data_IF_756252313370
#
_entry.id   IF_756252313370
#
_cell.length_a   1.000
_cell.length_b   1.000
_cell.length_c   1.000
_cell.angle_alpha   90.00
_cell.angle_beta   90.00
_cell.angle_gamma   90.00
#
_symmetry.space_group_name_H-M   'P 1'
#
loop_
_entity.id
_entity.type
_entity.pdbx_description
1 polymer ?
2 polymer ?
3 polymer ?
4 non-polymer ?
5 water ?
#
loop_
_entity_poly.entity_id
_entity_poly.type
_entity_poly.pdbx_seq_one_letter_code
_entity_poly.pdbx_strand_id
2 'polydeoxyribonucleotide' '(DA)(DT)(DG)(DC)(DG)(DA)(DC)(DI)(DG)' ?
3 'polydeoxyribonucleotide' '(DA)(DG)(DC)(DC)(DG)(DT)' ?
#
# COMPACT_ATOMS: atom_id res chain seq x y z
N UNK A 1 -33.56 -5.70 -55.35
CA UNK A 1 -34.41 -4.72 -54.61
C UNK A 1 -34.14 -3.32 -55.15
N UNK A 2 -35.11 -2.44 -55.01
CA UNK A 2 -34.94 -1.09 -55.52
C UNK A 2 -34.31 -0.14 -54.52
N UNK A 3 -34.06 1.08 -54.97
CA UNK A 3 -33.46 2.10 -54.14
C UNK A 3 -33.43 3.44 -54.86
N UNK A 4 -33.13 4.50 -54.13
CA UNK A 4 -33.07 5.82 -54.75
C UNK A 4 -31.66 6.27 -55.02
N UNK A 5 -31.39 6.54 -56.29
CA UNK A 5 -30.07 7.03 -56.67
C UNK A 5 -30.17 8.48 -56.26
N UNK A 6 -29.76 8.79 -55.05
CA UNK A 6 -29.86 10.16 -54.58
C UNK A 6 -28.86 11.10 -55.25
N UNK A 7 -27.70 10.60 -55.65
CA UNK A 7 -26.70 11.43 -56.29
C UNK A 7 -25.70 10.58 -57.05
N UNK A 8 -24.75 11.25 -57.72
CA UNK A 8 -23.72 10.59 -58.49
C UNK A 8 -22.60 10.12 -57.57
N UNK A 9 -21.93 9.04 -57.95
CA UNK A 9 -20.84 8.50 -57.17
C UNK A 9 -19.49 8.99 -57.68
N UNK A 10 -19.42 9.32 -58.97
CA UNK A 10 -18.19 9.80 -59.55
C UNK A 10 -17.95 11.24 -59.10
N UNK A 11 -17.59 11.41 -57.84
CA UNK A 11 -17.32 12.73 -57.28
C UNK A 11 -15.92 12.83 -56.70
N UNK A 12 -15.27 14.00 -56.88
CA UNK A 12 -13.92 14.14 -56.32
C UNK A 12 -14.12 14.25 -54.80
N UNK A 13 -13.17 13.75 -53.99
CA UNK A 13 -13.24 13.78 -52.54
C UNK A 13 -13.92 15.01 -51.92
N UNK A 14 -13.42 16.19 -52.24
CA UNK A 14 -13.98 17.43 -51.71
C UNK A 14 -15.48 17.58 -51.98
N UNK A 15 -15.95 17.03 -53.10
CA UNK A 15 -17.36 17.13 -53.44
C UNK A 15 -18.19 16.14 -52.65
N UNK A 16 -17.64 14.95 -52.41
CA UNK A 16 -18.33 13.93 -51.65
C UNK A 16 -18.72 14.46 -50.26
N UNK A 17 -17.82 15.20 -49.63
CA UNK A 17 -18.04 15.79 -48.31
C UNK A 17 -19.26 16.70 -48.36
N UNK A 18 -19.27 17.57 -49.37
CA UNK A 18 -20.36 18.51 -49.57
C UNK A 18 -21.66 17.72 -49.61
N UNK A 19 -21.66 16.65 -50.41
CA UNK A 19 -22.83 15.80 -50.52
C UNK A 19 -23.19 15.30 -49.13
N UNK A 20 -22.22 14.72 -48.44
CA UNK A 20 -22.43 14.20 -47.10
C UNK A 20 -23.08 15.21 -46.17
N UNK A 21 -22.63 16.46 -46.23
CA UNK A 21 -23.20 17.49 -45.38
C UNK A 21 -24.64 17.81 -45.75
N UNK A 22 -25.05 17.49 -46.97
CA UNK A 22 -26.42 17.76 -47.36
C UNK A 22 -27.29 16.58 -46.99
N UNK A 23 -26.79 15.36 -47.22
CA UNK A 23 -27.55 14.14 -46.91
C UNK A 23 -27.82 13.88 -45.42
N UNK A 24 -26.90 14.32 -44.57
CA UNK A 24 -27.02 14.12 -43.13
C UNK A 24 -28.28 14.76 -42.56
N UNK A 25 -28.76 15.81 -43.20
CA UNK A 25 -29.95 16.51 -42.74
C UNK A 25 -31.21 15.72 -43.02
N UNK A 26 -31.12 14.73 -43.89
CA UNK A 26 -32.27 13.90 -44.25
C UNK A 26 -32.36 12.64 -43.40
N UNK A 27 -31.36 12.39 -42.57
CA UNK A 27 -31.37 11.20 -41.72
C UNK A 27 -32.43 11.30 -40.64
N UNK A 28 -33.06 10.16 -40.34
CA UNK A 28 -34.11 10.10 -39.31
C UNK A 28 -33.71 9.07 -38.25
N UNK A 29 -33.44 9.54 -37.04
CA UNK A 29 -33.07 8.65 -35.95
C UNK A 29 -34.35 8.30 -35.23
N UNK A 30 -34.80 7.08 -35.40
CA UNK A 30 -36.06 6.68 -34.78
C UNK A 30 -36.01 5.28 -34.21
N UNK A 31 -36.81 5.03 -33.17
CA UNK A 31 -36.82 3.70 -32.58
C UNK A 31 -37.15 2.62 -33.59
N UNK A 32 -36.61 1.45 -33.38
CA UNK A 32 -36.95 0.35 -34.23
C UNK A 32 -37.58 -0.56 -33.20
N UNK A 33 -38.88 -0.42 -33.02
CA UNK A 33 -39.63 -1.20 -32.05
C UNK A 33 -40.04 -2.54 -32.66
N UNK A 34 -39.83 -3.62 -31.93
CA UNK A 34 -40.26 -4.89 -32.45
C UNK A 34 -39.20 -5.85 -32.93
N UNK A 35 -39.63 -7.10 -33.15
CA UNK A 35 -38.76 -8.15 -33.59
C UNK A 35 -38.67 -8.19 -35.12
N UNK A 36 -37.46 -8.01 -35.66
CA UNK A 36 -37.30 -8.04 -37.11
C UNK A 36 -37.25 -9.52 -37.51
N UNK A 37 -37.56 -9.81 -38.77
CA UNK A 37 -37.54 -11.19 -39.23
C UNK A 37 -36.42 -11.44 -40.23
N UNK A 38 -36.27 -10.53 -41.19
CA UNK A 38 -35.25 -10.63 -42.21
C UNK A 38 -34.17 -9.61 -41.93
N UNK A 39 -32.98 -10.09 -41.59
CA UNK A 39 -31.88 -9.19 -41.30
C UNK A 39 -30.76 -9.43 -42.31
N UNK A 40 -30.26 -8.33 -42.88
CA UNK A 40 -29.20 -8.40 -43.88
C UNK A 40 -27.85 -7.93 -43.35
N UNK A 41 -26.78 -8.43 -43.96
CA UNK A 41 -25.43 -8.07 -43.58
C UNK A 41 -24.67 -7.79 -44.87
N UNK A 42 -23.89 -6.72 -44.89
CA UNK A 42 -23.14 -6.32 -46.08
C UNK A 42 -21.63 -6.23 -45.89
N UNK A 43 -20.87 -6.62 -46.90
CA UNK A 43 -19.43 -6.52 -46.81
C UNK A 43 -18.77 -6.59 -48.19
N UNK A 44 -17.48 -6.27 -48.25
CA UNK A 44 -16.73 -6.31 -49.50
C UNK A 44 -15.32 -6.83 -49.26
N UNK A 45 -14.80 -7.58 -50.20
CA UNK A 45 -13.43 -8.08 -50.11
C UNK A 45 -12.85 -7.48 -51.37
N UNK A 46 -11.54 -7.54 -51.54
CA UNK A 46 -10.97 -6.94 -52.72
C UNK A 46 -9.97 -7.83 -53.47
N UNK A 47 -10.48 -8.64 -54.41
CA UNK A 47 -9.68 -9.57 -55.23
C UNK A 47 -8.50 -8.88 -55.92
N UNK A 48 -8.61 -7.56 -56.11
CA UNK A 48 -7.57 -6.78 -56.75
C UNK A 48 -7.63 -5.40 -56.14
N UNK A 49 -6.72 -4.49 -56.46
CA UNK A 49 -6.80 -3.17 -55.85
C UNK A 49 -7.98 -2.39 -56.38
N UNK A 50 -8.17 -2.45 -57.69
CA UNK A 50 -9.27 -1.74 -58.32
C UNK A 50 -10.46 -2.68 -58.53
N UNK A 51 -10.45 -3.81 -57.82
CA UNK A 51 -11.54 -4.77 -57.96
C UNK A 51 -12.17 -5.21 -56.65
N UNK A 52 -13.44 -4.90 -56.49
CA UNK A 52 -14.13 -5.28 -55.28
C UNK A 52 -15.11 -6.41 -55.50
N UNK A 53 -15.51 -7.05 -54.40
CA UNK A 53 -16.48 -8.14 -54.42
C UNK A 53 -17.41 -7.91 -53.23
N UNK A 54 -18.62 -7.45 -53.53
CA UNK A 54 -19.60 -7.16 -52.50
C UNK A 54 -20.54 -8.35 -52.32
N UNK A 55 -20.91 -8.61 -51.06
CA UNK A 55 -21.82 -9.70 -50.72
C UNK A 55 -22.87 -9.22 -49.73
N UNK A 56 -24.10 -9.67 -49.92
CA UNK A 56 -25.19 -9.31 -49.00
C UNK A 56 -25.82 -10.61 -48.56
N UNK A 57 -25.95 -10.78 -47.25
CA UNK A 57 -26.55 -12.00 -46.73
C UNK A 57 -27.81 -11.64 -45.95
N UNK A 58 -28.92 -12.30 -46.27
CA UNK A 58 -30.17 -12.06 -45.58
C UNK A 58 -30.37 -13.25 -44.66
N UNK A 59 -30.58 -12.96 -43.38
CA UNK A 59 -30.79 -14.00 -42.39
C UNK A 59 -32.21 -13.92 -41.85
N UNK A 60 -32.65 -15.06 -41.32
CA UNK A 60 -33.98 -15.18 -40.74
C UNK A 60 -33.76 -15.04 -39.24
N UNK A 61 -34.45 -14.09 -38.62
CA UNK A 61 -34.32 -13.91 -37.18
C UNK A 61 -35.61 -14.35 -36.49
N UNK A 62 -35.51 -14.92 -35.28
CA UNK A 62 -34.32 -15.19 -34.49
C UNK A 62 -33.59 -16.51 -34.70
N UNK A 63 -33.78 -17.15 -35.85
CA UNK A 63 -33.12 -18.42 -36.10
C UNK A 63 -31.71 -18.31 -36.71
N UNK A 64 -31.41 -17.14 -37.28
CA UNK A 64 -30.11 -16.89 -37.90
C UNK A 64 -29.86 -17.77 -39.12
N UNK A 65 -30.94 -18.32 -39.66
CA UNK A 65 -30.89 -19.19 -40.83
C UNK A 65 -30.62 -18.33 -42.07
N UNK A 66 -29.73 -18.78 -42.94
CA UNK A 66 -29.44 -18.02 -44.15
C UNK A 66 -30.60 -18.20 -45.12
N UNK A 67 -31.18 -17.11 -45.58
CA UNK A 67 -32.29 -17.18 -46.50
C UNK A 67 -31.87 -16.84 -47.93
N UNK A 68 -30.96 -15.88 -48.06
CA UNK A 68 -30.50 -15.46 -49.38
C UNK A 68 -29.08 -14.91 -49.33
N UNK A 69 -28.39 -14.98 -50.46
CA UNK A 69 -27.03 -14.48 -50.56
C UNK A 69 -26.76 -14.05 -51.98
N UNK A 70 -26.55 -12.76 -52.19
CA UNK A 70 -26.23 -12.26 -53.53
C UNK A 70 -24.89 -11.56 -53.49
N UNK A 71 -24.25 -11.41 -54.64
CA UNK A 71 -22.96 -10.76 -54.68
C UNK A 71 -22.71 -10.08 -56.01
N UNK A 72 -21.79 -9.12 -56.00
CA UNK A 72 -21.44 -8.38 -57.19
C UNK A 72 -19.94 -8.13 -57.18
N UNK A 73 -19.28 -8.52 -58.26
CA UNK A 73 -17.84 -8.36 -58.40
C UNK A 73 -17.68 -7.21 -59.38
N UNK A 74 -16.93 -6.18 -59.01
CA UNK A 74 -16.77 -5.06 -59.91
C UNK A 74 -15.58 -4.16 -59.62
N UNK A 75 -15.39 -3.18 -60.50
CA UNK A 75 -14.28 -2.26 -60.36
C UNK A 75 -14.54 -1.27 -59.24
N UNK A 76 -13.47 -0.92 -58.53
CA UNK A 76 -13.54 0.05 -57.44
C UNK A 76 -12.66 1.19 -57.86
N UNK A 77 -13.25 2.35 -58.07
CA UNK A 77 -12.48 3.51 -58.50
C UNK A 77 -12.01 4.39 -57.35
N UNK A 78 -12.95 4.84 -56.52
CA UNK A 78 -12.68 5.71 -55.37
C UNK A 78 -11.69 5.06 -54.40
N UNK A 79 -10.73 5.84 -53.88
CA UNK A 79 -9.74 5.33 -52.94
C UNK A 79 -10.29 5.27 -51.53
N UNK A 80 -9.53 4.71 -50.61
CA UNK A 80 -9.98 4.66 -49.22
C UNK A 80 -9.55 5.91 -48.50
N UNK A 81 -10.51 6.62 -47.92
CA UNK A 81 -10.23 7.82 -47.18
C UNK A 81 -11.17 7.77 -46.00
N UNK A 82 -10.62 7.72 -44.77
CA UNK A 82 -11.47 7.68 -43.57
C UNK A 82 -12.57 8.73 -43.67
N UNK A 83 -13.81 8.32 -43.46
CA UNK A 83 -14.90 9.26 -43.54
C UNK A 83 -15.59 9.30 -44.88
N UNK A 84 -15.04 8.60 -45.87
CA UNK A 84 -15.63 8.56 -47.21
C UNK A 84 -15.72 7.12 -47.71
N UNK A 85 -15.82 6.18 -46.79
CA UNK A 85 -15.92 4.78 -47.17
C UNK A 85 -17.10 4.55 -48.12
N UNK A 86 -18.20 5.27 -47.91
CA UNK A 86 -19.37 5.13 -48.76
C UNK A 86 -19.07 5.32 -50.24
N UNK A 87 -18.27 6.32 -50.56
CA UNK A 87 -17.93 6.59 -51.95
C UNK A 87 -17.02 5.53 -52.55
N UNK A 88 -16.50 4.65 -51.70
CA UNK A 88 -15.64 3.59 -52.16
C UNK A 88 -16.41 2.27 -52.26
N UNK A 89 -17.04 1.86 -51.16
CA UNK A 89 -17.76 0.58 -51.15
C UNK A 89 -19.26 0.68 -51.49
N UNK A 90 -19.79 1.89 -51.44
CA UNK A 90 -21.21 2.08 -51.72
C UNK A 90 -21.73 1.55 -53.04
N UNK A 91 -21.23 2.08 -54.17
CA UNK A 91 -21.64 1.68 -55.52
C UNK A 91 -21.76 0.17 -55.81
N UNK A 92 -20.77 -0.59 -55.38
CA UNK A 92 -20.79 -2.03 -55.63
C UNK A 92 -21.82 -2.73 -54.76
N UNK A 93 -22.06 -2.20 -53.57
CA UNK A 93 -23.06 -2.78 -52.67
C UNK A 93 -24.44 -2.63 -53.31
N UNK A 94 -24.70 -1.44 -53.86
CA UNK A 94 -25.97 -1.14 -54.51
C UNK A 94 -26.23 -2.02 -55.73
N UNK A 95 -25.15 -2.41 -56.42
CA UNK A 95 -25.29 -3.27 -57.59
C UNK A 95 -25.68 -4.67 -57.13
N UNK A 96 -25.20 -5.07 -55.96
CA UNK A 96 -25.54 -6.38 -55.40
C UNK A 96 -26.96 -6.30 -54.85
N UNK A 97 -27.32 -5.11 -54.38
CA UNK A 97 -28.63 -4.86 -53.82
C UNK A 97 -29.69 -4.95 -54.92
N UNK A 98 -29.33 -4.52 -56.13
CA UNK A 98 -30.25 -4.57 -57.26
C UNK A 98 -30.60 -6.02 -57.57
N UNK A 99 -29.78 -6.94 -57.08
CA UNK A 99 -30.00 -8.36 -57.32
C UNK A 99 -30.80 -9.02 -56.21
N UNK A 100 -30.90 -8.34 -55.07
CA UNK A 100 -31.61 -8.87 -53.90
C UNK A 100 -33.11 -9.06 -54.09
N UNK A 101 -33.59 -10.26 -53.79
CA UNK A 101 -35.00 -10.57 -53.96
C UNK A 101 -35.85 -10.31 -52.71
N UNK A 102 -35.32 -10.66 -51.53
CA UNK A 102 -36.07 -10.46 -50.28
C UNK A 102 -35.74 -9.12 -49.64
N UNK A 103 -36.78 -8.37 -49.27
CA UNK A 103 -36.61 -7.07 -48.65
C UNK A 103 -36.33 -7.23 -47.16
N UNK A 104 -35.14 -6.79 -46.71
CA UNK A 104 -34.73 -6.88 -45.32
C UNK A 104 -35.48 -5.92 -44.40
N UNK A 105 -35.62 -6.29 -43.13
CA UNK A 105 -36.29 -5.44 -42.14
C UNK A 105 -35.25 -4.44 -41.63
N UNK A 106 -33.99 -4.91 -41.60
CA UNK A 106 -32.88 -4.10 -41.14
C UNK A 106 -31.58 -4.55 -41.84
N UNK A 107 -30.74 -3.59 -42.19
CA UNK A 107 -29.47 -3.91 -42.85
C UNK A 107 -28.29 -3.50 -41.98
N UNK A 108 -27.36 -4.44 -41.78
CA UNK A 108 -26.18 -4.15 -40.98
C UNK A 108 -24.96 -3.99 -41.90
N UNK A 109 -24.25 -2.88 -41.73
CA UNK A 109 -23.06 -2.63 -42.55
C UNK A 109 -21.79 -2.73 -41.72
N UNK A 110 -20.70 -3.16 -42.36
CA UNK A 110 -19.41 -3.28 -41.73
C UNK A 110 -18.77 -1.89 -41.83
N UNK A 111 -19.15 -0.99 -40.92
CA UNK A 111 -18.62 0.38 -40.91
C UNK A 111 -19.41 1.25 -39.97
N UNK A 112 -19.03 2.52 -39.80
CA UNK A 112 -19.77 3.42 -38.90
C UNK A 112 -21.07 3.86 -39.53
N UNK A 113 -21.93 4.41 -38.67
CA UNK A 113 -23.22 4.95 -39.09
C UNK A 113 -23.15 6.39 -38.61
N UNK A 114 -23.76 6.67 -37.45
CA UNK A 114 -23.77 8.02 -36.87
C UNK A 114 -22.38 8.40 -36.35
N UNK A 115 -21.64 7.41 -35.84
CA UNK A 115 -20.30 7.65 -35.30
C UNK A 115 -19.35 7.99 -36.45
N UNK A 116 -19.49 9.22 -36.95
CA UNK A 116 -18.74 9.67 -38.10
C UNK A 116 -18.56 11.20 -38.04
N UNK A 117 -17.44 11.72 -38.56
CA UNK A 117 -17.17 13.17 -38.55
C UNK A 117 -18.38 13.99 -38.95
N UNK A 118 -18.97 13.67 -40.10
CA UNK A 118 -20.13 14.42 -40.59
C UNK A 118 -21.47 13.72 -40.34
N UNK A 119 -21.51 12.90 -39.30
CA UNK A 119 -22.75 12.20 -38.92
C UNK A 119 -23.41 11.45 -40.08
N UNK A 120 -22.62 11.02 -41.05
CA UNK A 120 -23.15 10.28 -42.18
C UNK A 120 -22.21 9.15 -42.58
N UNK A 121 -22.04 8.18 -41.69
CA UNK A 121 -21.17 7.06 -42.00
C UNK A 121 -21.78 6.26 -43.13
N UNK A 122 -21.04 5.32 -43.70
CA UNK A 122 -21.57 4.52 -44.80
C UNK A 122 -22.92 3.88 -44.50
N UNK A 123 -23.23 3.60 -43.23
CA UNK A 123 -24.51 2.98 -42.88
C UNK A 123 -25.68 3.95 -42.98
N UNK A 124 -25.43 5.20 -42.62
CA UNK A 124 -26.45 6.23 -42.69
C UNK A 124 -26.70 6.53 -44.16
N UNK A 125 -25.61 6.66 -44.90
CA UNK A 125 -25.65 6.97 -46.32
C UNK A 125 -26.49 5.96 -47.11
N UNK A 126 -26.19 4.69 -46.95
CA UNK A 126 -26.93 3.65 -47.66
C UNK A 126 -28.39 3.64 -47.22
N UNK A 127 -28.64 3.81 -45.94
CA UNK A 127 -30.01 3.81 -45.45
C UNK A 127 -30.87 4.81 -46.19
N UNK A 128 -30.31 5.98 -46.50
CA UNK A 128 -31.07 7.01 -47.21
C UNK A 128 -31.43 6.48 -48.58
N UNK A 129 -30.48 5.79 -49.21
CA UNK A 129 -30.66 5.22 -50.53
C UNK A 129 -31.73 4.12 -50.51
N UNK A 130 -31.50 3.07 -49.75
CA UNK A 130 -32.43 1.95 -49.70
C UNK A 130 -33.70 2.19 -48.88
N UNK A 131 -33.75 3.30 -48.17
CA UNK A 131 -34.93 3.63 -47.37
C UNK A 131 -35.39 2.46 -46.48
N UNK A 132 -34.45 1.88 -45.76
CA UNK A 132 -34.71 0.78 -44.85
C UNK A 132 -33.83 1.03 -43.63
N UNK A 133 -34.28 0.59 -42.43
CA UNK A 133 -33.50 0.79 -41.21
C UNK A 133 -32.10 0.16 -41.29
N UNK A 134 -31.08 0.94 -40.93
CA UNK A 134 -29.72 0.45 -40.98
C UNK A 134 -28.91 0.64 -39.69
N UNK A 135 -27.87 -0.17 -39.53
CA UNK A 135 -26.99 -0.09 -38.37
C UNK A 135 -25.56 -0.24 -38.85
N UNK A 136 -24.65 0.46 -38.19
CA UNK A 136 -23.25 0.34 -38.55
C UNK A 136 -22.52 -0.40 -37.45
N UNK A 137 -21.72 -1.38 -37.81
CA UNK A 137 -20.94 -2.11 -36.83
C UNK A 137 -19.50 -2.14 -37.31
N UNK A 138 -18.66 -1.30 -36.72
CA UNK A 138 -17.25 -1.24 -37.08
C UNK A 138 -16.37 -1.97 -36.10
N UNK A 139 -15.16 -2.30 -36.53
CA UNK A 139 -14.21 -3.03 -35.69
C UNK A 139 -13.17 -2.10 -35.08
N UNK A 140 -13.30 -0.81 -35.35
CA UNK A 140 -12.38 0.16 -34.79
C UNK A 140 -13.06 1.52 -34.76
N UNK A 141 -12.51 2.45 -33.99
CA UNK A 141 -13.10 3.76 -33.87
C UNK A 141 -12.70 4.67 -35.02
N UNK A 142 -13.63 5.49 -35.46
CA UNK A 142 -13.35 6.44 -36.53
C UNK A 142 -13.50 7.84 -35.96
N UNK A 143 -14.47 8.00 -35.08
CA UNK A 143 -14.77 9.30 -34.51
C UNK A 143 -15.50 9.13 -33.18
N UNK A 144 -15.35 10.08 -32.26
CA UNK A 144 -16.02 9.99 -30.97
C UNK A 144 -15.12 9.60 -29.79
N UNK A 145 -15.56 9.86 -28.57
CA UNK A 145 -14.77 9.50 -27.39
C UNK A 145 -15.47 8.43 -26.57
N UNK A 146 -14.71 7.57 -25.93
CA UNK A 146 -15.32 6.52 -25.14
C UNK A 146 -14.40 5.98 -24.06
N UNK A 147 -14.99 5.37 -23.05
CA UNK A 147 -14.26 4.76 -21.96
C UNK A 147 -14.30 3.25 -22.27
N UNK A 148 -13.14 2.63 -22.40
CA UNK A 148 -13.09 1.20 -22.72
C UNK A 148 -13.96 0.38 -21.77
N UNK A 149 -14.93 -0.36 -22.32
CA UNK A 149 -15.79 -1.19 -21.48
C UNK A 149 -14.98 -2.31 -20.84
N UNK A 150 -15.50 -2.88 -19.75
CA UNK A 150 -14.83 -3.97 -19.07
C UNK A 150 -14.66 -5.16 -20.02
N UNK A 151 -13.70 -6.02 -19.71
CA UNK A 151 -13.44 -7.19 -20.54
C UNK A 151 -14.40 -8.31 -20.15
N UNK A 152 -15.69 -8.00 -20.19
CA UNK A 152 -16.72 -8.97 -19.84
C UNK A 152 -17.76 -9.03 -20.96
N UNK A 153 -18.15 -10.26 -21.31
CA UNK A 153 -19.12 -10.57 -22.37
C UNK A 153 -20.14 -9.55 -22.86
N UNK A 154 -20.86 -8.83 -22.00
CA UNK A 154 -21.83 -7.87 -22.54
C UNK A 154 -21.61 -6.45 -22.09
N UNK A 155 -20.42 -6.19 -21.55
CA UNK A 155 -20.04 -4.88 -21.06
C UNK A 155 -20.08 -3.89 -22.23
N UNK A 156 -20.53 -2.66 -21.98
CA UNK A 156 -20.59 -1.65 -23.04
C UNK A 156 -20.48 -0.23 -22.50
N UNK A 157 -20.13 0.69 -23.38
CA UNK A 157 -20.01 2.11 -23.03
C UNK A 157 -20.67 2.92 -24.14
N UNK A 158 -20.89 4.21 -23.89
CA UNK A 158 -21.46 5.07 -24.90
C UNK A 158 -20.34 5.75 -25.67
N UNK A 159 -20.56 5.95 -26.97
CA UNK A 159 -19.60 6.64 -27.83
C UNK A 159 -20.10 8.08 -27.87
N UNK A 160 -19.23 9.02 -27.57
CA UNK A 160 -19.63 10.43 -27.55
C UNK A 160 -18.96 11.35 -28.54
N UNK A 161 -19.62 12.47 -28.76
CA UNK A 161 -19.13 13.55 -29.60
C UNK A 161 -19.54 14.69 -28.69
N UNK A 162 -18.75 14.93 -27.65
CA UNK A 162 -19.10 15.96 -26.70
C UNK A 162 -20.15 15.39 -25.77
N UNK A 163 -21.28 16.07 -25.65
CA UNK A 163 -22.35 15.61 -24.78
C UNK A 163 -23.29 14.69 -25.56
N UNK A 164 -23.18 14.70 -26.87
CA UNK A 164 -24.05 13.88 -27.71
C UNK A 164 -23.62 12.42 -27.78
N UNK A 165 -24.59 11.52 -27.62
CA UNK A 165 -24.31 10.10 -27.72
C UNK A 165 -24.49 9.76 -29.18
N UNK A 166 -23.45 9.24 -29.81
CA UNK A 166 -23.52 8.90 -31.23
C UNK A 166 -23.40 7.41 -31.51
N UNK A 167 -23.30 6.60 -30.46
CA UNK A 167 -23.20 5.17 -30.65
C UNK A 167 -22.75 4.54 -29.37
N UNK A 168 -22.32 3.28 -29.44
CA UNK A 168 -21.86 2.60 -28.25
C UNK A 168 -20.75 1.60 -28.59
N UNK A 169 -19.95 1.26 -27.58
CA UNK A 169 -18.84 0.33 -27.75
C UNK A 169 -19.21 -0.92 -26.93
N UNK A 170 -19.33 -2.05 -27.60
CA UNK A 170 -19.74 -3.27 -26.93
C UNK A 170 -18.70 -4.36 -26.91
N UNK A 171 -18.42 -4.88 -25.73
CA UNK A 171 -17.50 -5.99 -25.61
C UNK A 171 -18.37 -7.21 -25.88
N UNK A 172 -18.31 -7.73 -27.09
CA UNK A 172 -19.12 -8.87 -27.43
C UNK A 172 -18.38 -10.17 -27.15
N UNK A 173 -17.07 -10.09 -27.01
CA UNK A 173 -16.29 -11.26 -26.75
C UNK A 173 -15.04 -10.92 -25.93
N UNK A 174 -14.99 -11.45 -24.71
CA UNK A 174 -13.86 -11.22 -23.81
C UNK A 174 -12.54 -11.62 -24.44
N UNK A 175 -11.52 -10.81 -24.23
CA UNK A 175 -10.22 -11.11 -24.80
C UNK A 175 -10.08 -10.52 -26.18
N UNK A 176 -11.20 -10.13 -26.77
CA UNK A 176 -11.19 -9.53 -28.09
C UNK A 176 -11.56 -8.07 -27.94
N UNK A 177 -11.16 -7.26 -28.91
CA UNK A 177 -11.45 -5.84 -28.88
C UNK A 177 -12.94 -5.61 -29.02
N UNK A 178 -13.46 -4.48 -28.48
CA UNK A 178 -14.90 -4.19 -28.59
C UNK A 178 -15.30 -3.83 -30.03
N UNK A 179 -16.60 -3.81 -30.31
CA UNK A 179 -17.07 -3.43 -31.64
C UNK A 179 -17.72 -2.08 -31.48
N UNK A 180 -17.83 -1.34 -32.56
CA UNK A 180 -18.44 -0.01 -32.49
C UNK A 180 -19.74 0.01 -33.26
N UNK A 181 -20.83 0.20 -32.50
CA UNK A 181 -22.19 0.20 -33.00
C UNK A 181 -22.84 1.57 -33.04
N UNK A 182 -23.41 1.94 -34.18
CA UNK A 182 -24.08 3.21 -34.29
C UNK A 182 -25.21 3.13 -35.29
N UNK A 183 -26.28 3.90 -35.06
CA UNK A 183 -27.45 3.91 -35.95
C UNK A 183 -27.17 4.45 -37.33
N UNK A 184 -27.85 3.87 -38.32
CA UNK A 184 -27.72 4.32 -39.69
C UNK A 184 -28.88 5.26 -39.94
N UNK A 185 -29.87 4.77 -40.68
CA UNK A 185 -31.06 5.57 -40.97
C UNK A 185 -32.26 4.80 -40.44
N UNK A 186 -33.30 5.53 -40.00
CA UNK A 186 -34.50 4.91 -39.45
C UNK A 186 -34.10 4.03 -38.27
N UNK A 187 -33.13 4.54 -37.51
CA UNK A 187 -32.61 3.81 -36.37
C UNK A 187 -32.11 4.81 -35.33
N UNK A 188 -31.96 4.37 -34.10
CA UNK A 188 -31.45 5.24 -33.04
C UNK A 188 -30.47 4.41 -32.22
N UNK A 189 -29.71 5.09 -31.37
CA UNK A 189 -28.70 4.43 -30.53
C UNK A 189 -29.21 3.27 -29.68
N UNK A 190 -30.28 3.50 -28.94
CA UNK A 190 -30.79 2.46 -28.07
C UNK A 190 -31.24 1.22 -28.84
N UNK A 191 -31.92 1.41 -29.96
CA UNK A 191 -32.39 0.28 -30.75
C UNK A 191 -31.26 -0.47 -31.46
N UNK A 192 -30.26 0.25 -31.95
CA UNK A 192 -29.17 -0.41 -32.64
C UNK A 192 -28.35 -1.26 -31.68
N UNK A 193 -28.24 -0.81 -30.43
CA UNK A 193 -27.49 -1.56 -29.41
C UNK A 193 -28.28 -2.83 -29.08
N UNK A 194 -29.58 -2.68 -28.88
CA UNK A 194 -30.47 -3.80 -28.56
C UNK A 194 -30.42 -4.85 -29.68
N UNK A 195 -30.61 -4.38 -30.92
CA UNK A 195 -30.59 -5.28 -32.07
C UNK A 195 -29.24 -5.93 -32.30
N UNK A 196 -28.16 -5.17 -32.19
CA UNK A 196 -26.84 -5.76 -32.39
C UNK A 196 -26.51 -6.79 -31.32
N UNK A 197 -26.96 -6.55 -30.09
CA UNK A 197 -26.69 -7.52 -29.03
C UNK A 197 -27.45 -8.80 -29.34
N UNK A 198 -28.65 -8.67 -29.92
CA UNK A 198 -29.47 -9.82 -30.26
C UNK A 198 -28.93 -10.59 -31.47
N UNK A 199 -28.18 -9.90 -32.33
CA UNK A 199 -27.63 -10.51 -33.52
C UNK A 199 -26.24 -11.12 -33.32
N UNK A 200 -25.68 -10.98 -32.13
CA UNK A 200 -24.36 -11.52 -31.86
C UNK A 200 -24.45 -12.78 -31.00
N UNK A 201 -23.90 -13.89 -31.50
CA UNK A 201 -23.96 -15.14 -30.75
C UNK A 201 -22.79 -15.31 -29.80
N UNK A 202 -23.00 -16.05 -28.69
CA UNK A 202 -21.95 -16.28 -27.69
C UNK A 202 -20.67 -16.83 -28.32
N UNK A 203 -19.53 -16.28 -27.93
CA UNK A 203 -18.27 -16.74 -28.47
C UNK A 203 -17.83 -16.02 -29.73
N UNK A 204 -18.72 -15.23 -30.32
CA UNK A 204 -18.37 -14.50 -31.54
C UNK A 204 -18.23 -13.02 -31.24
N UNK A 205 -17.29 -12.37 -31.91
CA UNK A 205 -17.05 -10.96 -31.71
C UNK A 205 -17.95 -10.16 -32.66
N UNK A 206 -18.16 -10.71 -33.85
CA UNK A 206 -18.96 -10.02 -34.85
C UNK A 206 -20.39 -10.56 -34.95
N UNK A 207 -21.39 -9.65 -35.01
CA UNK A 207 -22.78 -10.12 -35.13
C UNK A 207 -22.97 -10.89 -36.43
N UNK A 208 -23.77 -11.95 -36.40
CA UNK A 208 -24.02 -12.82 -37.55
C UNK A 208 -24.20 -12.24 -38.96
N UNK A 209 -25.03 -11.19 -39.12
CA UNK A 209 -25.22 -10.61 -40.45
C UNK A 209 -23.92 -10.27 -41.15
N UNK A 210 -23.09 -9.46 -40.51
CA UNK A 210 -21.82 -9.05 -41.07
C UNK A 210 -20.73 -10.12 -40.95
N UNK A 211 -20.85 -11.01 -39.98
CA UNK A 211 -19.84 -12.04 -39.82
C UNK A 211 -19.89 -12.98 -41.01
N UNK A 212 -21.10 -13.32 -41.42
CA UNK A 212 -21.33 -14.21 -42.54
C UNK A 212 -21.03 -13.53 -43.88
N UNK A 213 -21.42 -12.25 -44.00
CA UNK A 213 -21.16 -11.51 -45.23
C UNK A 213 -19.65 -11.47 -45.47
N UNK A 214 -18.88 -11.38 -44.40
CA UNK A 214 -17.44 -11.32 -44.51
C UNK A 214 -16.85 -12.64 -44.98
N UNK A 215 -17.25 -13.74 -44.34
CA UNK A 215 -16.75 -15.04 -44.73
C UNK A 215 -17.03 -15.31 -46.19
N UNK A 216 -18.23 -14.95 -46.62
CA UNK A 216 -18.64 -15.16 -48.01
C UNK A 216 -17.81 -14.28 -48.95
N UNK A 217 -17.55 -13.06 -48.53
CA UNK A 217 -16.77 -12.13 -49.32
C UNK A 217 -15.37 -12.71 -49.52
N UNK A 218 -14.91 -13.48 -48.53
CA UNK A 218 -13.59 -14.09 -48.57
C UNK A 218 -13.59 -15.43 -49.28
N UNK A 219 -14.60 -16.26 -49.05
CA UNK A 219 -14.65 -17.55 -49.74
C UNK A 219 -14.85 -17.36 -51.24
N UNK A 220 -15.80 -16.51 -51.61
CA UNK A 220 -16.05 -16.25 -53.02
C UNK A 220 -14.76 -15.78 -53.69
N UNK A 221 -14.05 -14.89 -53.00
CA UNK A 221 -12.80 -14.36 -53.54
C UNK A 221 -11.84 -15.51 -53.83
N UNK A 222 -11.47 -16.25 -52.79
CA UNK A 222 -10.57 -17.38 -52.93
C UNK A 222 -11.31 -18.49 -53.70
N UNK A 223 -11.05 -19.74 -53.33
CA UNK A 223 -11.72 -20.83 -54.00
C UNK A 223 -13.21 -20.79 -53.74
N UNK A 224 -13.99 -20.53 -54.70
N UNK B 1 16.40 8.77 26.76
CA UNK B 1 17.52 7.88 26.32
C UNK B 1 16.94 6.52 25.98
N UNK B 2 17.48 5.87 24.97
CA UNK B 2 16.98 4.57 24.54
C UNK B 2 17.51 3.45 25.42
N UNK B 3 16.83 2.32 25.42
CA UNK B 3 17.28 1.16 26.19
C UNK B 3 16.65 -0.10 25.60
N UNK B 4 16.99 -1.26 26.12
CA UNK B 4 16.42 -2.46 25.56
C UNK B 4 15.54 -3.22 26.53
N UNK B 5 14.25 -3.32 26.18
CA UNK B 5 13.29 -4.03 26.99
C UNK B 5 13.66 -5.48 26.77
N UNK B 6 14.36 -6.07 27.72
CA UNK B 6 14.79 -7.45 27.59
C UNK B 6 13.73 -8.47 27.93
N UNK B 7 12.82 -8.10 28.83
CA UNK B 7 11.78 -9.03 29.24
C UNK B 7 10.59 -8.30 29.85
N UNK B 8 9.56 -9.07 30.19
CA UNK B 8 8.35 -8.53 30.79
C UNK B 8 8.59 -8.21 32.27
N UNK B 9 7.92 -7.18 32.78
CA UNK B 9 8.07 -6.78 34.16
C UNK B 9 6.95 -7.28 35.05
N UNK B 10 5.77 -7.40 34.47
CA UNK B 10 4.60 -7.87 35.19
C UNK B 10 4.71 -9.39 35.38
N UNK B 11 5.64 -9.82 36.21
CA UNK B 11 5.86 -11.23 36.49
C UNK B 11 5.74 -11.50 37.97
N UNK B 12 5.34 -12.71 38.35
CA UNK B 12 5.21 -13.04 39.77
C UNK B 12 6.61 -13.38 40.30
N UNK B 13 6.80 -13.27 41.62
CA UNK B 13 8.12 -13.58 42.21
C UNK B 13 8.84 -14.79 41.63
N UNK B 14 8.19 -15.95 41.65
CA UNK B 14 8.76 -17.19 41.12
C UNK B 14 9.40 -17.04 39.74
N UNK B 15 8.73 -16.29 38.88
CA UNK B 15 9.20 -16.06 37.52
C UNK B 15 10.32 -15.04 37.51
N UNK B 16 10.17 -14.00 38.33
CA UNK B 16 11.17 -12.95 38.42
C UNK B 16 12.53 -13.57 38.70
N UNK B 17 12.58 -14.57 39.58
CA UNK B 17 13.85 -15.21 39.90
C UNK B 17 14.38 -15.92 38.64
N UNK B 18 13.50 -16.65 37.97
CA UNK B 18 13.90 -17.37 36.77
C UNK B 18 14.51 -16.46 35.72
N UNK B 19 13.95 -15.28 35.53
CA UNK B 19 14.51 -14.37 34.54
C UNK B 19 15.85 -13.84 35.03
N UNK B 20 16.02 -13.70 36.35
CA UNK B 20 17.29 -13.22 36.89
C UNK B 20 18.42 -14.20 36.60
N UNK B 21 18.11 -15.49 36.74
CA UNK B 21 19.10 -16.53 36.50
C UNK B 21 19.48 -16.63 35.03
N UNK B 22 18.66 -16.09 34.14
CA UNK B 22 18.97 -16.14 32.73
C UNK B 22 19.79 -14.92 32.35
N UNK B 23 19.38 -13.75 32.83
CA UNK B 23 20.09 -12.51 32.51
C UNK B 23 21.49 -12.43 33.08
N UNK B 24 21.77 -13.22 34.12
CA UNK B 24 23.08 -13.20 34.76
C UNK B 24 24.20 -13.71 33.85
N UNK B 25 23.83 -14.58 32.91
CA UNK B 25 24.79 -15.15 31.97
C UNK B 25 25.25 -14.09 30.99
N UNK B 26 24.45 -13.04 30.81
CA UNK B 26 24.79 -11.98 29.89
C UNK B 26 25.60 -10.84 30.51
N UNK B 27 25.92 -10.94 31.80
CA UNK B 27 26.68 -9.89 32.46
C UNK B 27 28.16 -9.95 32.10
N UNK B 28 28.73 -8.81 31.78
CA UNK B 28 30.15 -8.73 31.42
C UNK B 28 30.94 -7.93 32.47
N UNK B 29 31.70 -8.63 33.31
CA UNK B 29 32.51 -7.97 34.34
C UNK B 29 33.81 -7.44 33.76
N UNK B 30 33.71 -6.45 32.89
CA UNK B 30 34.89 -5.88 32.25
C UNK B 30 35.40 -4.63 32.96
N UNK B 31 36.71 -4.39 32.89
CA UNK B 31 37.30 -3.21 33.53
C UNK B 31 36.81 -1.94 32.87
N UNK B 32 36.79 -0.85 33.61
CA UNK B 32 36.38 0.43 33.05
C UNK B 32 37.63 1.28 33.04
N UNK B 33 38.22 1.47 31.86
CA UNK B 33 39.45 2.25 31.75
C UNK B 33 39.20 3.76 31.84
N UNK B 34 40.10 4.44 32.54
CA UNK B 34 40.01 5.89 32.66
C UNK B 34 38.95 6.46 33.57
N UNK B 35 38.56 7.68 33.27
CA UNK B 35 37.55 8.35 34.07
C UNK B 35 36.38 8.80 33.20
N UNK B 36 35.18 8.80 33.77
CA UNK B 36 34.00 9.22 33.02
C UNK B 36 33.87 10.74 32.89
N UNK B 37 33.14 11.13 31.86
CA UNK B 37 32.87 12.53 31.55
C UNK B 37 31.52 12.82 32.21
N UNK B 38 30.63 11.85 32.09
CA UNK B 38 29.29 11.95 32.63
C UNK B 38 28.94 10.78 33.54
N UNK B 39 28.48 11.11 34.74
CA UNK B 39 28.11 10.12 35.73
C UNK B 39 26.67 10.35 36.21
N UNK B 40 25.84 9.33 36.11
CA UNK B 40 24.45 9.45 36.54
C UNK B 40 24.22 8.66 37.82
N UNK B 41 23.28 9.15 38.62
CA UNK B 41 22.91 8.52 39.87
C UNK B 41 21.41 8.29 39.80
N UNK B 42 20.94 7.25 40.47
CA UNK B 42 19.52 6.93 40.44
C UNK B 42 18.97 6.59 41.80
N UNK B 43 17.72 6.96 42.02
CA UNK B 43 17.07 6.65 43.29
C UNK B 43 15.58 6.88 43.20
N UNK B 44 14.84 6.25 44.09
CA UNK B 44 13.40 6.39 44.13
C UNK B 44 12.91 6.68 45.53
N UNK B 45 11.90 7.54 45.62
CA UNK B 45 11.29 7.85 46.91
C UNK B 45 9.90 7.30 46.69
N UNK B 46 9.13 7.11 47.76
CA UNK B 46 7.79 6.59 47.60
C UNK B 46 6.75 7.48 48.26
N UNK B 47 6.16 8.40 47.48
CA UNK B 47 5.14 9.34 47.93
C UNK B 47 3.94 8.61 48.56
N UNK B 48 3.57 7.49 47.96
CA UNK B 48 2.47 6.69 48.46
C UNK B 48 2.92 5.25 48.52
N UNK B 49 2.15 4.40 49.19
CA UNK B 49 2.55 2.99 49.28
C UNK B 49 2.65 2.40 47.88
N UNK B 50 1.65 2.72 47.05
CA UNK B 50 1.58 2.23 45.67
C UNK B 50 2.12 3.20 44.64
N UNK B 51 2.76 4.27 45.10
CA UNK B 51 3.30 5.25 44.17
C UNK B 51 4.78 5.56 44.41
N UNK B 52 5.57 5.46 43.34
CA UNK B 52 6.98 5.74 43.44
C UNK B 52 7.36 6.98 42.65
N UNK B 53 8.56 7.48 42.91
CA UNK B 53 9.05 8.67 42.23
C UNK B 53 10.52 8.43 41.91
N UNK B 54 10.83 8.24 40.63
CA UNK B 54 12.20 8.02 40.22
C UNK B 54 12.89 9.32 39.83
N UNK B 55 14.20 9.37 40.03
CA UNK B 55 14.98 10.54 39.68
C UNK B 55 16.36 10.12 39.20
N UNK B 56 16.78 10.63 38.06
CA UNK B 56 18.11 10.34 37.53
C UNK B 56 18.83 11.67 37.53
N UNK B 57 20.07 11.66 38.00
CA UNK B 57 20.86 12.88 38.04
C UNK B 57 22.15 12.61 37.31
N UNK B 58 22.47 13.46 36.33
CA UNK B 58 23.70 13.31 35.58
C UNK B 58 24.67 14.41 35.98
N UNK B 59 25.85 13.99 36.45
CA UNK B 59 26.89 14.91 36.89
C UNK B 59 28.06 14.90 35.92
N UNK B 60 28.76 16.03 35.84
CA UNK B 60 29.93 16.13 34.98
C UNK B 60 31.14 15.90 35.88
N UNK B 61 31.97 14.93 35.51
CA UNK B 61 33.15 14.59 36.29
C UNK B 61 34.40 15.29 35.74
N UNK B 62 35.28 15.79 36.64
CA UNK B 62 35.21 15.73 38.10
C UNK B 62 34.62 16.94 38.82
N UNK B 63 34.02 17.88 38.08
CA UNK B 63 33.45 19.07 38.69
C UNK B 63 32.22 18.74 39.54
N UNK B 64 31.55 17.63 39.22
CA UNK B 64 30.35 17.21 39.93
C UNK B 64 29.22 18.20 39.70
N UNK B 65 29.21 18.81 38.53
CA UNK B 65 28.17 19.78 38.18
C UNK B 65 26.90 19.06 37.74
N UNK B 66 25.76 19.54 38.23
CA UNK B 66 24.48 18.96 37.86
C UNK B 66 24.20 19.41 36.42
N UNK B 67 24.31 18.48 35.47
CA UNK B 67 24.06 18.80 34.08
C UNK B 67 22.59 18.60 33.74
N UNK B 68 22.04 17.48 34.19
CA UNK B 68 20.66 17.15 33.92
C UNK B 68 20.01 16.44 35.12
N UNK B 69 18.70 16.49 35.19
CA UNK B 69 17.95 15.85 36.26
C UNK B 69 16.54 15.54 35.79
N UNK B 70 16.22 14.26 35.60
CA UNK B 70 14.90 13.86 35.16
C UNK B 70 14.22 13.04 36.26
N UNK B 71 12.89 13.15 36.33
CA UNK B 71 12.14 12.40 37.34
C UNK B 71 10.90 11.76 36.72
N UNK B 72 10.14 11.03 37.53
CA UNK B 72 8.95 10.35 37.02
C UNK B 72 8.19 9.65 38.15
N UNK B 73 6.99 10.15 38.44
CA UNK B 73 6.15 9.54 39.46
C UNK B 73 5.30 8.51 38.75
N UNK B 74 5.02 7.39 39.41
CA UNK B 74 4.20 6.38 38.78
C UNK B 74 3.81 5.26 39.71
N UNK B 75 2.87 4.45 39.28
CA UNK B 75 2.40 3.33 40.07
C UNK B 75 3.50 2.29 40.29
N UNK B 76 3.64 1.87 41.54
CA UNK B 76 4.61 0.84 41.90
C UNK B 76 3.71 -0.27 42.44
N UNK B 77 3.72 -1.42 41.81
CA UNK B 77 2.87 -2.52 42.29
C UNK B 77 3.70 -3.59 42.97
N UNK B 78 4.68 -4.13 42.25
CA UNK B 78 5.55 -5.18 42.78
C UNK B 78 6.08 -4.79 44.16
N UNK B 79 5.82 -5.63 45.16
CA UNK B 79 6.26 -5.38 46.54
C UNK B 79 7.76 -5.53 46.71
N UNK B 80 8.29 -5.01 47.83
CA UNK B 80 9.71 -5.12 48.08
C UNK B 80 10.03 -6.50 48.60
N UNK B 81 10.94 -7.19 47.93
CA UNK B 81 11.35 -8.51 48.36
C UNK B 81 12.85 -8.54 48.20
N UNK B 82 13.57 -8.78 49.30
CA UNK B 82 15.02 -8.82 49.18
C UNK B 82 15.49 -9.68 48.02
N UNK B 83 16.27 -9.10 47.12
CA UNK B 83 16.76 -9.84 45.97
C UNK B 83 15.97 -9.64 44.69
N UNK B 84 14.79 -9.02 44.79
CA UNK B 84 13.95 -8.76 43.61
C UNK B 84 13.69 -7.27 43.45
N UNK B 85 14.57 -6.46 44.03
CA UNK B 85 14.43 -5.00 44.00
C UNK B 85 14.22 -4.43 42.61
N UNK B 86 14.93 -4.97 41.62
CA UNK B 86 14.79 -4.48 40.26
C UNK B 86 13.33 -4.50 39.78
N UNK B 87 12.61 -5.55 40.15
CA UNK B 87 11.22 -5.67 39.75
C UNK B 87 10.32 -4.65 40.42
N UNK B 88 10.83 -3.99 41.44
CA UNK B 88 10.05 -2.99 42.14
C UNK B 88 10.45 -1.59 41.71
N UNK B 89 11.75 -1.34 41.58
CA UNK B 89 12.23 -0.01 41.21
C UNK B 89 12.66 0.17 39.75
N UNK B 90 12.96 -0.94 39.07
CA UNK B 90 13.39 -0.88 37.68
C UNK B 90 12.46 -0.19 36.69
N UNK B 91 11.22 -0.69 36.50
CA UNK B 91 10.26 -0.11 35.58
C UNK B 91 10.14 1.41 35.61
N UNK B 92 9.95 1.97 36.80
CA UNK B 92 9.80 3.40 36.93
C UNK B 92 11.08 4.15 36.61
N UNK B 93 12.22 3.51 36.87
CA UNK B 93 13.52 4.12 36.58
C UNK B 93 13.66 4.27 35.07
N UNK B 94 13.41 3.18 34.35
CA UNK B 94 13.49 3.18 32.89
C UNK B 94 12.53 4.22 32.29
N UNK B 95 11.42 4.46 32.98
CA UNK B 95 10.43 5.42 32.53
C UNK B 95 11.06 6.82 32.56
N UNK B 96 11.82 7.10 33.61
CA UNK B 96 12.49 8.39 33.73
C UNK B 96 13.68 8.44 32.77
N UNK B 97 14.23 7.27 32.46
CA UNK B 97 15.38 7.14 31.59
C UNK B 97 15.04 7.56 30.15
N UNK B 98 13.83 7.21 29.70
CA UNK B 98 13.39 7.56 28.36
C UNK B 98 13.42 9.07 28.18
N UNK B 99 13.25 9.79 29.27
CA UNK B 99 13.25 11.25 29.22
C UNK B 99 14.67 11.80 29.26
N UNK B 100 15.64 10.93 29.52
CA UNK B 100 17.02 11.37 29.62
C UNK B 100 17.58 11.82 28.28
N UNK B 101 18.20 13.00 28.28
CA UNK B 101 18.77 13.57 27.06
C UNK B 101 20.30 13.35 26.98
N UNK B 102 20.99 13.41 28.13
CA UNK B 102 22.43 13.23 28.18
C UNK B 102 22.82 11.76 28.43
N UNK B 103 23.64 11.20 27.55
CA UNK B 103 24.06 9.81 27.73
C UNK B 103 25.23 9.73 28.70
N UNK B 104 25.07 8.94 29.77
CA UNK B 104 26.11 8.77 30.79
C UNK B 104 27.14 7.71 30.42
N UNK B 105 28.35 7.89 30.96
CA UNK B 105 29.45 6.95 30.72
C UNK B 105 29.36 5.84 31.75
N UNK B 106 28.89 6.19 32.95
CA UNK B 106 28.71 5.23 34.03
C UNK B 106 27.52 5.68 34.88
N UNK B 107 26.67 4.71 35.24
CA UNK B 107 25.48 4.98 36.06
C UNK B 107 25.61 4.27 37.40
N UNK B 108 25.32 4.99 38.47
CA UNK B 108 25.40 4.41 39.80
C UNK B 108 24.01 4.17 40.35
N UNK B 109 23.78 2.99 40.92
CA UNK B 109 22.48 2.66 41.51
C UNK B 109 22.54 2.51 43.03
N UNK B 110 21.43 2.85 43.68
CA UNK B 110 21.28 2.76 45.14
C UNK B 110 20.80 1.33 45.40
N UNK B 111 21.74 0.38 45.41
CA UNK B 111 21.41 -1.01 45.66
C UNK B 111 22.58 -1.88 45.26
N UNK B 112 22.46 -3.19 45.47
CA UNK B 112 23.55 -4.10 45.12
C UNK B 112 23.71 -4.26 43.61
N UNK B 113 24.91 -4.71 43.23
CA UNK B 113 25.20 -4.97 41.83
C UNK B 113 25.43 -6.46 41.81
N UNK B 114 26.69 -6.87 41.76
CA UNK B 114 27.08 -8.27 41.75
C UNK B 114 26.89 -8.95 43.10
N UNK B 115 26.91 -8.17 44.18
CA UNK B 115 26.74 -8.70 45.55
C UNK B 115 25.25 -9.01 45.75
N UNK B 116 24.81 -10.07 45.08
CA UNK B 116 23.41 -10.48 45.11
C UNK B 116 23.34 -12.02 45.06
N UNK B 117 22.30 -12.60 45.68
CA UNK B 117 22.10 -14.05 45.72
C UNK B 117 22.34 -14.73 44.38
N UNK B 118 21.81 -14.16 43.31
CA UNK B 118 21.94 -14.73 41.97
C UNK B 118 22.80 -13.88 41.03
N UNK B 119 23.77 -13.17 41.60
CA UNK B 119 24.67 -12.32 40.83
C UNK B 119 23.97 -11.31 39.92
N UNK B 120 22.77 -10.89 40.29
CA UNK B 120 22.04 -9.94 39.47
C UNK B 120 21.28 -8.89 40.27
N UNK B 121 22.02 -7.96 40.88
CA UNK B 121 21.38 -6.92 41.66
C UNK B 121 20.74 -5.94 40.70
N UNK B 122 19.93 -5.02 41.22
CA UNK B 122 19.28 -4.04 40.36
C UNK B 122 20.27 -3.35 39.44
N UNK B 123 21.48 -3.12 39.94
CA UNK B 123 22.51 -2.44 39.15
C UNK B 123 22.94 -3.27 37.95
N UNK B 124 23.14 -4.56 38.19
CA UNK B 124 23.53 -5.45 37.11
C UNK B 124 22.38 -5.51 36.12
N UNK B 125 21.19 -5.79 36.64
CA UNK B 125 19.98 -5.90 35.85
C UNK B 125 19.71 -4.67 34.98
N UNK B 126 19.78 -3.48 35.58
CA UNK B 126 19.54 -2.28 34.80
C UNK B 126 20.64 -2.10 33.75
N UNK B 127 21.87 -2.48 34.09
CA UNK B 127 22.99 -2.33 33.17
C UNK B 127 22.77 -3.05 31.84
N UNK B 128 22.12 -4.21 31.90
CA UNK B 128 21.83 -5.00 30.71
C UNK B 128 20.78 -4.28 29.85
N UNK B 129 19.85 -3.60 30.50
CA UNK B 129 18.81 -2.87 29.78
C UNK B 129 19.40 -1.63 29.10
N UNK B 130 20.06 -0.76 29.86
CA UNK B 130 20.62 0.45 29.28
C UNK B 130 21.98 0.26 28.59
N UNK B 131 22.55 -0.93 28.73
CA UNK B 131 23.83 -1.25 28.12
C UNK B 131 24.86 -0.12 28.28
N UNK B 132 25.16 0.20 29.53
CA UNK B 132 26.11 1.23 29.88
C UNK B 132 26.74 0.73 31.17
N UNK B 133 28.00 1.10 31.46
CA UNK B 133 28.66 0.65 32.69
C UNK B 133 27.86 1.03 33.95
N UNK B 134 27.64 0.06 34.84
CA UNK B 134 26.89 0.32 36.07
C UNK B 134 27.60 -0.12 37.36
N UNK B 135 27.22 0.52 38.46
CA UNK B 135 27.77 0.18 39.75
C UNK B 135 26.67 0.16 40.81
N UNK B 136 26.79 -0.78 41.74
CA UNK B 136 25.82 -0.87 42.81
C UNK B 136 26.45 -0.38 44.10
N UNK B 137 25.80 0.58 44.73
CA UNK B 137 26.28 1.10 46.00
C UNK B 137 25.10 1.01 46.96
N UNK B 138 25.19 0.08 47.91
CA UNK B 138 24.13 -0.09 48.89
C UNK B 138 24.60 0.38 50.26
N UNK B 139 23.64 0.73 51.12
CA UNK B 139 23.95 1.21 52.45
C UNK B 139 23.95 0.10 53.49
N UNK B 140 23.68 -1.13 53.04
CA UNK B 140 23.68 -2.28 53.93
C UNK B 140 24.01 -3.53 53.14
N UNK B 141 24.33 -4.60 53.85
CA UNK B 141 24.67 -5.85 53.20
C UNK B 141 23.42 -6.62 52.81
N UNK B 142 23.47 -7.28 51.66
CA UNK B 142 22.34 -8.08 51.22
C UNK B 142 22.84 -9.51 51.10
N UNK B 143 24.06 -9.65 50.60
CA UNK B 143 24.66 -10.95 50.39
C UNK B 143 26.17 -10.83 50.42
N UNK B 144 26.85 -11.88 50.88
CA UNK B 144 28.30 -11.88 50.94
C UNK B 144 28.83 -11.83 52.36
N UNK B 145 30.10 -12.19 52.53
CA UNK B 145 30.74 -12.17 53.84
C UNK B 145 31.94 -11.24 53.80
N UNK B 146 32.25 -10.60 54.93
CA UNK B 146 33.38 -9.67 54.97
C UNK B 146 33.88 -9.36 56.39
N UNK B 147 35.08 -8.83 56.48
CA UNK B 147 35.64 -8.43 57.76
C UNK B 147 35.45 -6.93 57.75
N UNK B 148 34.78 -6.39 58.76
CA UNK B 148 34.52 -4.96 58.84
C UNK B 148 35.79 -4.12 58.69
N UNK B 149 35.84 -3.23 57.70
CA UNK B 149 37.05 -2.40 57.54
C UNK B 149 37.29 -1.53 58.77
N UNK B 150 38.50 -1.04 58.91
CA UNK B 150 38.84 -0.17 60.05
C UNK B 150 38.01 1.10 59.99
N UNK B 151 37.93 1.80 61.12
CA UNK B 151 37.16 3.02 61.19
C UNK B 151 37.98 4.24 60.82
N UNK B 152 38.64 4.17 59.67
CA UNK B 152 39.45 5.27 59.18
C UNK B 152 39.00 5.50 57.74
N UNK B 153 38.84 6.76 57.36
CA UNK B 153 38.39 7.10 56.01
C UNK B 153 39.15 6.38 54.90
N UNK B 154 38.40 5.74 54.01
CA UNK B 154 38.94 5.00 52.86
C UNK B 154 39.38 3.57 53.16
N UNK B 155 39.27 3.16 54.40
CA UNK B 155 39.66 1.81 54.76
C UNK B 155 38.62 0.92 54.07
N UNK B 156 39.04 -0.24 53.57
CA UNK B 156 38.08 -1.11 52.89
C UNK B 156 38.40 -2.59 53.01
N UNK B 157 37.44 -3.42 52.57
CA UNK B 157 37.61 -4.86 52.60
C UNK B 157 36.80 -5.47 51.46
N UNK B 158 37.25 -6.61 50.95
CA UNK B 158 36.55 -7.28 49.87
C UNK B 158 35.32 -8.00 50.41
N UNK B 159 34.26 -8.01 49.62
CA UNK B 159 33.03 -8.69 49.99
C UNK B 159 33.18 -10.07 49.33
N UNK B 160 32.91 -11.13 50.08
CA UNK B 160 33.08 -12.46 49.54
C UNK B 160 31.87 -13.35 49.46
N UNK B 161 31.83 -14.16 48.41
CA UNK B 161 30.80 -15.16 48.26
C UNK B 161 31.67 -16.40 48.23
N UNK B 162 32.16 -16.79 49.40
CA UNK B 162 33.03 -17.94 49.48
C UNK B 162 34.41 -17.48 49.07
N UNK B 163 34.92 -18.03 47.98
CA UNK B 163 36.25 -17.68 47.49
C UNK B 163 36.18 -16.61 46.42
N UNK B 164 34.97 -16.30 45.99
CA UNK B 164 34.73 -15.30 44.95
C UNK B 164 34.58 -13.88 45.52
N UNK B 165 35.33 -12.95 44.96
CA UNK B 165 35.25 -11.55 45.37
C UNK B 165 34.08 -10.98 44.59
N UNK B 166 33.02 -10.61 45.30
CA UNK B 166 31.83 -10.09 44.65
C UNK B 166 31.61 -8.60 44.84
N UNK B 167 32.60 -7.92 45.44
CA UNK B 167 32.47 -6.49 45.67
C UNK B 167 33.38 -6.05 46.78
N UNK B 168 33.10 -4.91 47.37
CA UNK B 168 33.95 -4.44 48.45
C UNK B 168 33.17 -3.58 49.44
N UNK B 169 33.66 -3.51 50.67
CA UNK B 169 33.03 -2.72 51.71
C UNK B 169 33.95 -1.54 51.99
N UNK B 170 33.44 -0.32 51.82
CA UNK B 170 34.26 0.87 52.03
C UNK B 170 33.84 1.83 53.13
N UNK B 171 34.79 2.15 54.01
CA UNK B 171 34.57 3.10 55.08
C UNK B 171 34.81 4.46 54.41
N UNK B 172 33.73 5.08 53.94
CA UNK B 172 33.88 6.36 53.28
C UNK B 172 33.86 7.53 54.25
N UNK B 173 33.31 7.29 55.44
CA UNK B 173 33.20 8.35 56.45
C UNK B 173 33.33 7.68 57.80
N UNK B 174 34.44 7.92 58.49
CA UNK B 174 34.66 7.31 59.81
C UNK B 174 33.61 7.74 60.81
N UNK B 175 33.30 6.83 61.74
CA UNK B 175 32.28 7.10 62.74
C UNK B 175 30.93 6.87 62.10
N UNK B 176 30.95 6.37 60.88
CA UNK B 176 29.74 6.10 60.13
C UNK B 176 29.87 4.73 59.48
N UNK B 177 28.74 4.06 59.30
CA UNK B 177 28.74 2.72 58.69
C UNK B 177 29.31 2.77 57.28
N UNK B 178 29.96 1.68 56.84
CA UNK B 178 30.56 1.58 55.51
C UNK B 178 29.52 1.41 54.41
N UNK B 179 29.92 1.58 53.15
CA UNK B 179 29.01 1.38 52.02
C UNK B 179 29.42 0.10 51.32
N UNK B 180 28.47 -0.54 50.64
CA UNK B 180 28.75 -1.79 49.94
C UNK B 180 28.76 -1.56 48.44
N UNK B 181 29.93 -1.73 47.83
CA UNK B 181 30.09 -1.48 46.42
C UNK B 181 30.38 -2.69 45.55
N UNK B 182 29.57 -2.90 44.53
CA UNK B 182 29.78 -4.02 43.62
C UNK B 182 29.47 -3.60 42.20
N UNK B 183 30.18 -4.21 41.23
CA UNK B 183 29.94 -3.85 39.83
C UNK B 183 28.60 -4.34 39.32
N UNK B 184 28.03 -3.59 38.38
CA UNK B 184 26.76 -3.97 37.79
C UNK B 184 27.08 -4.71 36.51
N UNK B 185 27.04 -3.99 35.40
CA UNK B 185 27.34 -4.58 34.10
C UNK B 185 28.43 -3.76 33.41
N UNK B 186 29.30 -4.44 32.67
CA UNK B 186 30.41 -3.79 31.98
C UNK B 186 31.22 -3.03 33.02
N UNK B 187 31.52 -3.72 34.12
CA UNK B 187 32.24 -3.14 35.24
C UNK B 187 32.82 -4.30 36.03
N UNK B 188 33.87 -4.03 36.79
CA UNK B 188 34.47 -5.06 37.63
C UNK B 188 34.74 -4.51 39.02
N UNK B 189 35.04 -5.40 39.95
CA UNK B 189 35.31 -4.99 41.31
C UNK B 189 36.33 -3.85 41.42
N UNK B 190 37.48 -4.02 40.79
CA UNK B 190 38.52 -3.01 40.87
C UNK B 190 38.12 -1.63 40.34
N UNK B 191 37.45 -1.58 39.20
CA UNK B 191 37.02 -0.31 38.62
C UNK B 191 35.94 0.35 39.46
N UNK B 192 34.98 -0.44 39.93
CA UNK B 192 33.89 0.11 40.74
C UNK B 192 34.45 0.66 42.04
N UNK B 193 35.44 -0.02 42.62
CA UNK B 193 36.03 0.46 43.85
C UNK B 193 36.68 1.83 43.68
N UNK B 194 37.55 1.98 42.69
CA UNK B 194 38.19 3.29 42.52
C UNK B 194 37.25 4.36 42.01
N UNK B 195 36.25 3.99 41.22
CA UNK B 195 35.31 4.97 40.72
C UNK B 195 34.50 5.55 41.85
N UNK B 196 34.04 4.70 42.76
CA UNK B 196 33.23 5.18 43.88
C UNK B 196 34.03 6.03 44.87
N UNK B 197 35.30 5.70 45.06
CA UNK B 197 36.13 6.50 45.95
C UNK B 197 36.23 7.89 45.33
N UNK B 198 36.40 7.93 44.02
CA UNK B 198 36.48 9.19 43.29
C UNK B 198 35.19 9.99 43.34
N UNK B 199 34.04 9.30 43.27
CA UNK B 199 32.73 9.97 43.31
C UNK B 199 32.28 10.39 44.72
N UNK B 200 32.98 9.90 45.75
CA UNK B 200 32.60 10.25 47.11
C UNK B 200 33.49 11.36 47.66
N UNK B 201 32.87 12.47 48.04
CA UNK B 201 33.61 13.62 48.57
C UNK B 201 33.88 13.51 50.07
N UNK B 202 34.94 14.17 50.56
CA UNK B 202 35.31 14.15 51.99
C UNK B 202 34.21 14.67 52.90
N UNK B 203 33.95 13.93 53.97
CA UNK B 203 32.92 14.30 54.93
C UNK B 203 31.55 13.81 54.51
N UNK B 204 31.52 12.83 53.63
CA UNK B 204 30.26 12.26 53.15
C UNK B 204 30.37 10.75 53.05
N UNK B 205 29.28 10.07 53.34
CA UNK B 205 29.26 8.61 53.30
C UNK B 205 28.87 8.03 51.95
N UNK B 206 27.93 8.67 51.27
CA UNK B 206 27.46 8.20 49.98
C UNK B 206 28.01 9.00 48.79
N UNK B 207 28.47 8.30 47.74
CA UNK B 207 29.01 9.00 46.56
C UNK B 207 28.00 10.02 46.02
N UNK B 208 28.50 11.05 45.33
CA UNK B 208 27.64 12.11 44.81
C UNK B 208 26.46 11.74 43.93
N UNK B 209 26.67 10.85 42.95
CA UNK B 209 25.58 10.45 42.05
C UNK B 209 24.32 10.00 42.80
N UNK B 210 24.45 9.01 43.66
CA UNK B 210 23.28 8.53 44.39
C UNK B 210 22.89 9.46 45.53
N UNK B 211 23.84 10.22 46.06
CA UNK B 211 23.50 11.13 47.14
C UNK B 211 22.53 12.19 46.64
N UNK B 212 22.89 12.84 45.53
CA UNK B 212 22.04 13.87 44.93
C UNK B 212 20.74 13.32 44.41
N UNK B 213 20.80 12.16 43.75
CA UNK B 213 19.59 11.53 43.22
C UNK B 213 18.61 11.37 44.38
N UNK B 214 19.10 10.84 45.48
CA UNK B 214 18.28 10.65 46.66
C UNK B 214 17.68 11.94 47.15
N UNK B 215 18.51 12.96 47.34
CA UNK B 215 17.98 14.24 47.81
C UNK B 215 16.85 14.77 46.94
N UNK B 216 17.03 14.71 45.62
CA UNK B 216 15.99 15.17 44.70
C UNK B 216 14.74 14.31 44.82
N UNK B 217 14.94 13.04 45.12
CA UNK B 217 13.82 12.11 45.26
C UNK B 217 12.94 12.46 46.47
N UNK B 218 13.57 13.03 47.50
CA UNK B 218 12.84 13.42 48.71
C UNK B 218 12.28 14.84 48.60
N UNK B 219 13.02 15.72 47.94
CA UNK B 219 12.56 17.10 47.78
C UNK B 219 11.39 17.18 46.79
N UNK B 220 11.36 16.27 45.82
CA UNK B 220 10.29 16.29 44.83
C UNK B 220 9.05 15.59 45.38
N UNK B 221 9.19 14.97 46.54
CA UNK B 221 8.07 14.28 47.16
C UNK B 221 7.18 15.29 47.88
N UNK B 222 7.79 16.25 48.56
CA UNK B 222 7.04 17.29 49.27
C UNK B 222 7.12 18.63 48.57
N UNK B 223 7.61 18.63 47.33
CA UNK B 223 7.73 19.86 46.57
C UNK B 223 8.79 20.80 47.13
N UNK B 224 9.39 20.49 48.18
#
# INVERSE_FOLDING_TARGET
>A
MDYRQLHRWDLPPEEAIKVQNELRKKIKLTPYEGEPEYVAGVDLSFPGKEEGLAVIVVLEYPSFKILEVVSERGEITFPYIPGLLAFREGPLFLKAWEKLRTKPDVVVFDGQGLAHPRKLGIASHMGLFIEIPTIGVAKSRLYGTFKMPEDKRCSWSYLYDGEEIIGCVIRTKEGSAPIFVSPGHLMDVESSKRLIKAFTLPGRRIPEPTRLAHIYTQRLKKGLF
>B
MDYRQLHRWDLPPEEAIKVQNELRKKIKLTPYEGEPEYVAGVDLSFPGKEEGLAVIVVLEYPSFKILEVVSERGEITFPYIPGLLAFREGPLFLKAWEKLRTKPDVVVFDGQGLAHPRKLGIASHMGLFIEIPTIGVAKSRLYGTFKMPEDKRCSWSYLYDGEEIIGCVIRTKEGSAPIFVSPGHLMDVESSKRLIKAFTLPGRRIPEPTRLAHIYTQRLKKGLF
#
